data_IF_899115593815
#
_entry.id   IF_899115593815
#
_cell.length_a   1.000
_cell.length_b   1.000
_cell.length_c   1.000
_cell.angle_alpha   90.00
_cell.angle_beta   90.00
_cell.angle_gamma   90.00
#
_symmetry.space_group_name_H-M   'P 1'
#
loop_
_entity.id
_entity.type
_entity.pdbx_description
1 polymer ?
#
# COMPACT_ATOMS: atom_id res chain seq x y z
N UNK A 1 -3.88 -23.84 -20.87
CA UNK A 1 -4.00 -22.46 -20.52
C UNK A 1 -5.49 -22.55 -20.10
N UNK A 2 -5.23 -22.14 -18.66
CA UNK A 2 -6.48 -21.34 -18.04
C UNK A 2 -7.11 -20.04 -18.89
N UNK A 3 -8.14 -19.90 -19.53
CA UNK A 3 -8.69 -19.14 -20.20
C UNK A 3 -8.77 -17.72 -18.96
N UNK A 4 -8.73 -16.28 -19.07
CA UNK A 4 -8.78 -15.41 -18.13
C UNK A 4 -10.45 -15.26 -17.75
N UNK A 5 -10.69 -15.38 -16.76
CA UNK A 5 -12.58 -15.51 -15.67
C UNK A 5 -13.05 -14.39 -16.86
N UNK A 6 -13.84 -14.60 -17.38
CA UNK A 6 -15.08 -13.38 -17.99
C UNK A 6 -15.03 -12.22 -17.42
N UNK A 7 -15.07 -12.53 -16.37
CA UNK A 7 -15.34 -11.20 -15.66
C UNK A 7 -14.58 -9.93 -15.71
N UNK A 8 -13.27 -10.90 -15.50
CA UNK A 8 -12.22 -10.16 -15.76
C UNK A 8 -11.92 -8.79 -16.87
N UNK A 9 -12.52 -9.18 -17.49
CA UNK A 9 -12.68 -8.90 -19.21
C UNK A 9 -13.91 -7.84 -18.96
N UNK A 10 -14.69 -8.27 -18.43
CA UNK A 10 -16.12 -6.65 -18.58
C UNK A 10 -15.45 -6.18 -17.22
N UNK A 11 -14.67 -6.54 -16.31
CA UNK A 11 -14.07 -5.71 -15.66
C UNK A 11 -13.12 -4.61 -16.20
N UNK A 12 -11.94 -4.85 -17.42
CA UNK A 12 -10.84 -4.30 -17.85
C UNK A 12 -11.91 -3.02 -19.13
N UNK A 13 -13.21 -4.04 -19.31
CA UNK A 13 -13.61 -3.13 -20.28
C UNK A 13 -14.73 -2.20 -20.20
N UNK A 14 -15.28 -2.06 -18.65
CA UNK A 14 -16.02 -0.94 -18.29
C UNK A 14 -14.49 0.06 -17.67
N UNK A 15 -13.37 -0.21 -17.26
CA UNK A 15 -12.39 0.57 -16.99
C UNK A 15 -12.06 1.21 -17.89
N UNK A 16 -11.86 0.66 -19.20
CA UNK A 16 -11.38 1.35 -20.48
C UNK A 16 -13.01 2.33 -21.50
N UNK A 17 -13.43 2.31 -21.10
CA UNK A 17 -14.72 2.62 -21.62
C UNK A 17 -15.04 3.42 -20.58
N UNK A 18 -15.47 3.38 -19.49
CA UNK A 18 -16.08 4.10 -18.49
C UNK A 18 -17.67 3.83 -18.71
N UNK A 19 -18.06 2.64 -19.69
CA UNK A 19 -19.30 2.29 -19.79
C UNK A 19 -20.05 1.02 -18.88
N UNK A 20 -21.24 1.04 -18.58
CA UNK A 20 -21.45 -0.34 -18.08
C UNK A 20 -21.84 -0.94 -19.27
N UNK A 21 -20.62 -2.43 -18.59
CA UNK A 21 -20.82 -3.70 -19.21
C UNK A 21 -21.81 -4.68 -18.51
N UNK A 22 -22.51 -5.25 -19.33
CA UNK A 22 -23.53 -5.89 -18.89
C UNK A 22 -23.47 -7.81 -19.26
N UNK A 23 -23.72 -8.63 -18.64
CA UNK A 23 -24.70 -9.84 -19.40
C UNK A 23 -25.54 -10.39 -18.75
N UNK A 24 -27.09 -10.43 -19.99
CA UNK A 24 -28.05 -10.89 -19.76
C UNK A 24 -28.57 -11.92 -19.22
N UNK A 25 -27.75 -12.78 -19.21
CA UNK A 25 -28.30 -14.25 -19.24
C UNK A 25 -26.81 -14.80 -19.51
N UNK A 26 -25.94 -15.26 -18.26
CA UNK A 26 -24.53 -15.76 -17.88
C UNK A 26 -25.11 -17.38 -18.46
N UNK A 27 -26.53 -17.84 -18.39
CA UNK A 27 -26.85 -19.19 -18.91
C UNK A 27 -26.56 -19.82 -19.95
N UNK A 28 -26.94 -18.65 -20.80
CA UNK A 28 -26.99 -18.52 -22.15
C UNK A 28 -26.08 -17.92 -22.76
N UNK A 29 -24.87 -17.47 -22.11
CA UNK A 29 -23.85 -16.67 -22.69
C UNK A 29 -22.47 -17.85 -22.70
N UNK A 30 -21.93 -17.88 -24.16
CA UNK A 30 -21.25 -18.68 -24.66
C UNK A 30 -20.07 -18.30 -23.50
N UNK A 31 -19.47 -17.44 -23.40
CA UNK A 31 -18.29 -16.81 -22.76
C UNK A 31 -18.25 -17.21 -21.14
N UNK A 32 -19.08 -17.91 -21.00
CA UNK A 32 -19.51 -18.03 -19.60
C UNK A 32 -20.15 -19.47 -19.33
N UNK A 33 -19.58 -20.78 -19.86
CA UNK A 33 -19.71 -21.77 -20.24
C UNK A 33 -19.18 -22.27 -18.70
N UNK A 34 -17.80 -22.31 -18.83
CA UNK A 34 -17.03 -23.04 -17.22
C UNK A 34 -17.58 -22.18 -16.08
N UNK A 35 -18.11 -20.97 -15.86
CA UNK A 35 -18.67 -20.46 -14.52
C UNK A 35 -20.09 -20.90 -14.43
N UNK A 36 -21.15 -21.25 -14.92
CA UNK A 36 -22.04 -21.89 -14.71
C UNK A 36 -22.48 -22.34 -14.11
N UNK A 37 -21.88 -23.08 -13.42
CA UNK A 37 -21.80 -23.82 -12.44
C UNK A 37 -21.67 -22.89 -10.88
N UNK A 38 -20.73 -21.93 -11.13
CA UNK A 38 -20.67 -20.67 -9.76
C UNK A 38 -22.10 -20.02 -9.93
N UNK A 39 -22.53 -19.63 -11.38
CA UNK A 39 -23.82 -18.81 -10.99
C UNK A 39 -25.08 -19.64 -10.90
N UNK A 40 -25.39 -20.99 -10.46
CA UNK A 40 -26.03 -21.85 -10.03
C UNK A 40 -26.26 -21.94 -8.61
N UNK A 41 -24.77 -21.92 -7.95
CA UNK A 41 -24.39 -22.20 -6.61
C UNK A 41 -25.11 -20.73 -5.85
N UNK A 42 -24.01 -19.65 -6.50
CA UNK A 42 -24.08 -18.13 -5.91
C UNK A 42 -25.96 -17.52 -6.08
N UNK A 43 -26.74 -18.37 -7.01
CA UNK A 43 -28.02 -18.26 -7.30
C UNK A 43 -28.31 -16.49 -8.38
N UNK A 44 -26.92 -16.14 -9.05
CA UNK A 44 -27.22 -14.95 -9.83
C UNK A 44 -27.50 -15.78 -11.87
N UNK A 45 -27.94 -14.78 -12.35
CA UNK A 45 -28.36 -15.12 -13.51
C UNK A 45 -27.69 -13.97 -14.82
N UNK A 46 -28.04 -12.95 -14.15
CA UNK A 46 -27.10 -11.54 -14.33
C UNK A 46 -26.69 -10.57 -13.87
N UNK A 47 -25.43 -9.98 -14.48
CA UNK A 47 -24.21 -9.19 -13.95
C UNK A 47 -24.35 -8.01 -14.84
N UNK A 48 -24.29 -6.96 -13.63
CA UNK A 48 -23.63 -5.34 -14.34
C UNK A 48 -22.59 -5.24 -13.59
N UNK A 49 -21.44 -4.52 -14.74
CA UNK A 49 -20.35 -3.84 -14.19
C UNK A 49 -20.80 -2.32 -14.22
N UNK A 50 -20.93 -2.01 -13.18
CA UNK A 50 -21.44 -0.22 -13.12
C UNK A 50 -20.10 0.74 -12.83
N UNK A 51 -19.70 1.30 -13.30
CA UNK A 51 -18.39 1.83 -13.36
C UNK A 51 -18.61 3.30 -12.41
N UNK A 52 -18.17 3.67 -11.46
CA UNK A 52 -17.92 4.90 -10.79
C UNK A 52 -17.29 6.02 -11.15
N UNK A 53 -17.73 6.77 -12.19
CA UNK A 53 -17.23 7.47 -13.42
C UNK A 53 -17.11 9.22 -12.54
N UNK A 54 -16.65 9.65 -12.18
CA UNK A 54 -15.57 11.18 -12.03
C UNK A 54 -14.98 11.88 -12.98
N UNK A 55 -14.97 12.91 -13.36
CA UNK A 55 -14.21 13.93 -14.69
C UNK A 55 -13.04 12.55 -15.57
N UNK A 56 -14.26 12.16 -16.16
CA UNK A 56 -13.83 10.96 -17.14
C UNK A 56 -13.04 9.94 -16.38
N UNK A 57 -12.61 9.89 -15.30
CA UNK A 57 -11.79 8.25 -14.43
C UNK A 57 -12.91 7.67 -13.86
N UNK A 58 -12.81 6.14 -13.91
CA UNK A 58 -13.40 5.62 -13.11
C UNK A 58 -12.82 5.15 -12.03
N UNK A 59 -13.48 5.95 -11.09
CA UNK A 59 -12.43 5.64 -9.33
C UNK A 59 -12.97 4.51 -8.28
N UNK A 60 -14.24 3.85 -9.35
CA UNK A 60 -14.78 2.83 -8.20
C UNK A 60 -15.75 1.58 -10.10
N UNK A 61 -15.01 -0.03 -9.20
CA UNK A 61 -16.26 -0.66 -10.13
C UNK A 61 -17.44 -1.44 -9.03
N UNK A 62 -18.82 -1.40 -9.73
CA UNK A 62 -19.63 -2.28 -8.48
C UNK A 62 -20.07 -3.22 -9.77
N UNK A 63 -20.16 -4.44 -8.96
CA UNK A 63 -20.42 -5.96 -9.24
C UNK A 63 -21.84 -6.12 -8.90
N UNK A 64 -22.79 -5.95 -9.86
CA UNK A 64 -23.73 -6.02 -9.46
C UNK A 64 -24.74 -7.57 -9.95
N UNK A 65 -24.95 -8.46 -9.06
CA UNK A 65 -25.47 -10.01 -9.52
C UNK A 65 -26.85 -9.52 -9.46
N UNK A 66 -27.74 -10.37 -10.06
CA UNK A 66 -28.98 -10.26 -10.70
C UNK A 66 -29.26 -11.82 -10.28
N UNK A 67 -30.56 -12.71 -9.98
CA UNK A 67 -31.11 -14.09 -10.36
C UNK A 67 -32.20 -14.55 -11.22
N UNK A 68 -32.28 -13.08 -11.82
CA UNK A 68 -33.28 -13.03 -13.07
C UNK A 68 -32.41 -12.85 -14.21
N UNK A 69 -32.79 -12.67 -15.61
CA UNK A 69 -32.45 -12.34 -17.08
C UNK A 69 -32.84 -10.85 -16.91
N UNK A 70 -31.97 -10.42 -17.34
CA UNK A 70 -32.02 -9.00 -18.03
C UNK A 70 -32.39 -7.79 -16.72
N UNK A 71 -32.40 -8.23 -15.60
CA UNK A 71 -32.33 -7.43 -14.45
C UNK A 71 -31.96 -6.35 -14.55
N UNK A 72 -30.40 -6.15 -14.71
CA UNK A 72 -29.59 -5.59 -14.60
C UNK A 72 -29.39 -4.88 -15.86
N UNK A 73 -30.06 -4.87 -16.98
CA UNK A 73 -30.45 -3.69 -17.88
C UNK A 73 -30.41 -2.40 -17.38
N UNK A 74 -29.74 -1.19 -18.04
CA UNK A 74 -29.72 -0.13 -18.06
C UNK A 74 -30.16 0.43 -18.69
N UNK A 75 -31.57 0.29 -19.69
CA UNK A 75 -32.05 1.19 -20.75
C UNK A 75 -32.52 2.62 -20.36
N UNK A 76 -33.21 2.85 -18.81
CA UNK A 76 -33.36 3.69 -18.35
C UNK A 76 -32.44 4.59 -17.79
N UNK A 77 -30.92 4.13 -18.09
CA UNK A 77 -29.86 5.13 -17.55
C UNK A 77 -29.86 5.33 -15.83
N UNK A 78 -30.53 4.26 -15.05
CA UNK A 78 -30.45 4.41 -13.93
C UNK A 78 -29.04 4.07 -13.12
N UNK A 79 -28.63 2.89 -13.54
CA UNK A 79 -27.30 2.58 -12.68
C UNK A 79 -26.36 3.11 -13.29
N UNK A 80 -26.09 3.63 -14.38
CA UNK A 80 -25.14 4.89 -15.08
C UNK A 80 -25.51 6.00 -14.31
N UNK A 81 -26.60 7.03 -13.61
CA UNK A 81 -26.93 7.81 -13.18
C UNK A 81 -26.62 7.26 -11.79
N UNK A 82 -26.57 6.33 -10.90
CA UNK A 82 -26.28 5.77 -9.69
C UNK A 82 -24.27 6.01 -9.64
N UNK A 83 -23.66 4.85 -11.03
CA UNK A 83 -22.24 5.23 -11.01
C UNK A 83 -22.07 6.65 -11.05
N UNK A 84 -22.29 7.42 -11.92
CA UNK A 84 -21.71 8.75 -11.50
C UNK A 84 -22.02 10.01 -10.43
N UNK A 85 -23.43 9.36 -9.57
CA UNK A 85 -23.78 9.78 -8.61
C UNK A 85 -22.68 9.87 -7.44
N UNK A 86 -22.37 8.36 -7.22
CA UNK A 86 -21.24 7.96 -6.42
C UNK A 86 -19.98 8.39 -6.93
N UNK A 87 -19.74 8.02 -7.81
CA UNK A 87 -18.30 8.41 -9.03
C UNK A 87 -18.22 9.81 -8.43
N UNK A 88 -18.94 10.58 -8.33
CA UNK A 88 -18.43 12.56 -8.25
C UNK A 88 -18.59 12.32 -6.71
N UNK A 89 -19.08 11.22 -5.76
CA UNK A 89 -18.74 11.44 -4.48
C UNK A 89 -18.15 10.94 -3.96
N UNK A 90 -17.06 9.91 -4.30
CA UNK A 90 -15.71 9.41 -4.06
C UNK A 90 -15.16 10.20 -4.43
N UNK A 91 -15.07 10.83 -6.06
CA UNK A 91 -14.14 11.94 -6.43
C UNK A 91 -13.96 13.20 -5.11
N UNK A 92 -15.30 13.68 -5.30
CA UNK A 92 -15.11 14.63 -4.35
C UNK A 92 -14.71 14.60 -2.70
N UNK A 93 -15.09 13.46 -2.48
CA UNK A 93 -14.16 13.05 -1.12
C UNK A 93 -12.86 12.92 -1.15
N UNK A 94 -12.44 12.29 -2.78
CA UNK A 94 -10.77 12.30 -2.26
C UNK A 94 -10.55 13.32 -2.40
N UNK A 95 -10.96 14.21 -3.42
CA UNK A 95 -10.12 15.72 -3.86
C UNK A 95 -10.81 16.42 -2.72
N UNK A 96 -11.22 16.49 -1.92
CA UNK A 96 -11.87 16.99 -0.28
C UNK A 96 -10.78 16.45 0.63
N UNK A 97 -9.78 15.33 0.49
CA UNK A 97 -9.51 14.55 1.56
C UNK A 97 -7.91 15.30 0.93
N UNK A 98 -7.86 15.70 -0.69
CA UNK A 98 -6.41 15.97 -1.57
C UNK A 98 -5.96 17.58 -1.00
N UNK A 99 -7.33 18.61 -0.78
CA UNK A 99 -7.24 19.83 -0.75
C UNK A 99 -7.25 20.14 0.76
N UNK A 100 -8.25 18.94 1.57
CA UNK A 100 -8.13 19.07 3.30
C UNK A 100 -6.53 18.88 3.55
N UNK A 101 -5.70 19.71 3.98
CA UNK A 101 -4.58 19.13 4.49
C UNK A 101 -5.02 18.79 5.79
N UNK A 102 -4.71 17.15 5.27
CA UNK A 102 -5.98 15.83 6.31
C UNK A 102 -4.78 15.97 7.40
N UNK A 103 -5.59 16.65 8.52
CA UNK A 103 -4.81 17.23 10.00
C UNK A 103 -4.47 15.61 10.69
N UNK A 104 -3.68 14.83 10.50
CA UNK A 104 -2.89 14.16 11.13
C UNK A 104 -2.80 14.73 12.81
N UNK A 105 -3.42 13.53 13.39
CA UNK A 105 -2.85 13.40 15.20
C UNK A 105 -1.45 12.69 14.97
N UNK A 106 -0.54 13.08 15.45
CA UNK A 106 0.99 12.00 15.65
C UNK A 106 0.63 12.05 17.03
N UNK A 107 0.43 10.84 17.54
CA UNK A 107 0.43 9.72 18.70
C UNK A 107 1.21 9.34 19.22
N UNK A 108 1.87 9.52 20.25
CA UNK A 108 3.39 8.39 21.15
C UNK A 108 2.33 7.50 22.15
N UNK A 109 2.59 6.24 21.79
CA UNK A 109 1.94 5.32 22.63
C UNK A 109 3.05 3.97 23.18
N UNK A 110 3.09 3.87 24.22
CA UNK A 110 3.27 2.52 25.07
C UNK A 110 2.78 1.16 24.87
N UNK A 111 3.23 0.33 24.28
CA UNK A 111 1.81 -0.85 24.12
C UNK A 111 2.64 -2.04 25.36
N UNK A 112 1.30 -2.64 25.68
CA UNK A 112 1.81 -2.92 27.08
C UNK A 112 1.53 -5.00 26.61
N UNK A 113 2.09 -5.37 27.45
CA UNK A 113 2.45 -6.50 27.38
C UNK A 113 3.75 -7.21 26.36
N UNK A 114 3.75 -8.24 26.43
CA UNK A 114 4.84 -9.14 24.77
C UNK A 114 4.26 -10.15 24.13
N UNK A 115 2.76 -9.30 23.57
CA UNK A 115 2.09 -10.14 23.01
C UNK A 115 2.37 -9.68 21.25
N UNK A 116 3.06 -8.64 21.13
CA UNK A 116 4.02 -8.21 19.80
C UNK A 116 5.38 -9.18 19.80
N UNK A 117 5.65 -9.38 18.38
CA UNK A 117 6.69 -10.37 18.53
C UNK A 117 8.15 -9.65 18.41
N UNK A 118 8.12 -7.90 18.41
CA UNK A 118 9.57 -7.25 18.26
C UNK A 118 9.33 -7.54 19.62
N UNK A 119 8.38 -6.77 20.52
CA UNK A 119 8.87 -6.98 21.84
C UNK A 119 9.18 -7.83 22.75
N UNK A 120 8.91 -9.41 21.63
CA UNK A 120 9.22 -10.73 22.59
C UNK A 120 11.00 -10.48 21.98
N UNK A 121 11.07 -10.16 21.25
CA UNK A 121 12.75 -10.02 20.38
C UNK A 121 13.55 -9.46 21.35
N UNK A 122 13.15 -8.34 21.54
CA UNK A 122 14.05 -7.35 22.33
C UNK A 122 14.26 -7.55 23.39
N UNK A 123 13.34 -8.70 24.15
CA UNK A 123 13.71 -8.88 25.63
C UNK A 123 14.97 -10.38 25.52
N UNK A 124 14.64 -11.25 24.47
CA UNK A 124 15.35 -12.13 24.48
C UNK A 124 16.59 -11.36 23.77
N UNK A 125 17.07 -10.70 22.94
CA UNK A 125 18.17 -10.18 22.44
C UNK A 125 18.88 -9.39 23.83
N UNK A 126 18.13 -8.59 24.44
CA UNK A 126 18.45 -7.18 25.78
C UNK A 126 19.02 -6.11 25.05
N UNK A 127 18.84 -5.85 24.02
CA UNK A 127 18.47 -4.52 22.82
C UNK A 127 17.81 -4.04 22.71
N UNK A 128 17.67 -2.97 22.07
CA UNK A 128 16.77 -2.36 21.19
C UNK A 128 16.74 -2.74 20.07
N UNK A 129 15.34 -3.19 19.54
CA UNK A 129 15.01 -3.30 18.04
C UNK A 129 13.94 -2.25 17.52
N UNK A 130 14.42 -1.62 16.38
CA UNK A 130 13.55 -0.81 15.81
C UNK A 130 13.22 -1.02 14.68
N UNK A 131 11.59 -1.13 14.28
CA UNK A 131 11.17 -1.32 13.24
C UNK A 131 11.07 0.04 12.00
N UNK A 132 12.12 -0.61 10.75
CA UNK A 132 11.92 0.32 9.40
C UNK A 132 10.86 0.01 8.43
N UNK A 133 10.65 -1.12 8.56
CA UNK A 133 9.52 -1.27 6.87
C UNK A 133 8.66 -2.48 7.70
N UNK A 134 7.29 -2.90 7.21
CA UNK A 134 6.36 -3.78 7.04
C UNK A 134 6.01 -3.96 5.49
N UNK A 135 5.94 -5.30 5.06
CA UNK A 135 5.38 -5.58 3.67
C UNK A 135 4.46 -6.46 4.28
N UNK A 136 3.02 -6.04 4.01
CA UNK A 136 1.81 -7.20 4.51
C UNK A 136 1.94 -8.47 3.42
N UNK A 137 1.48 -9.50 3.81
CA UNK A 137 1.30 -10.73 3.16
C UNK A 137 -0.18 -11.20 2.38
N UNK A 138 -0.70 -11.74 1.99
CA UNK A 138 -2.19 -12.17 1.62
C UNK A 138 -2.68 -12.84 2.43
N UNK A 139 -1.87 -13.62 3.46
CA UNK A 139 -2.27 -14.71 4.37
C UNK A 139 -2.06 -13.68 5.82
N UNK A 140 -1.95 -12.72 5.57
CA UNK A 140 -1.92 -11.83 6.97
C UNK A 140 -0.75 -12.03 7.90
N UNK A 141 0.46 -12.78 7.54
CA UNK A 141 1.77 -12.39 7.82
C UNK A 141 2.09 -11.18 7.20
N UNK A 142 3.35 -10.60 7.68
CA UNK A 142 3.86 -9.53 7.83
C UNK A 142 5.66 -9.84 7.74
N UNK A 143 6.22 -9.33 6.27
CA UNK A 143 7.99 -9.14 6.19
C UNK A 143 8.23 -7.84 7.16
N UNK A 144 8.69 -7.80 7.85
CA UNK A 144 9.38 -7.03 9.09
C UNK A 144 10.60 -6.35 8.12
N UNK A 145 10.63 -5.39 8.54
CA UNK A 145 12.59 -4.57 8.49
C UNK A 145 13.08 -4.12 9.18
N UNK A 146 13.86 -4.67 10.46
CA UNK A 146 14.44 -4.42 11.63
C UNK A 146 15.69 -4.26 12.09
N UNK A 147 15.71 -3.11 12.55
CA UNK A 147 17.42 -2.58 12.79
C UNK A 147 17.61 -3.04 14.36
N UNK A 148 18.88 -3.60 14.64
CA UNK A 148 19.25 -3.56 16.11
C UNK A 148 20.86 -3.69 16.14
N UNK A 149 21.10 -2.98 17.03
CA UNK A 149 23.17 -3.32 17.21
C UNK A 149 22.88 -4.61 18.01
N UNK A 150 22.42 -5.93 18.41
CA UNK A 150 22.73 -6.88 18.82
C UNK A 150 23.31 -7.88 17.44
N UNK A 151 24.10 -8.94 17.83
CA UNK A 151 24.71 -9.46 17.37
C UNK A 151 24.23 -10.79 16.15
N UNK A 152 24.52 -10.54 15.06
CA UNK A 152 23.52 -11.44 14.09
C UNK A 152 22.91 -12.70 14.36
N UNK A 153 24.03 -13.57 15.26
CA UNK A 153 23.84 -14.54 15.41
C UNK A 153 22.96 -14.98 16.58
N UNK A 154 22.31 -14.11 17.51
CA UNK A 154 21.48 -13.65 18.68
C UNK A 154 20.28 -13.29 17.75
N UNK A 155 20.42 -12.40 16.78
CA UNK A 155 18.96 -12.10 16.75
C UNK A 155 18.31 -13.27 15.72
N UNK A 156 18.92 -13.73 15.17
CA UNK A 156 18.40 -15.10 13.95
C UNK A 156 18.11 -16.40 15.39
N UNK A 157 19.03 -16.67 16.09
CA UNK A 157 18.73 -17.73 17.00
C UNK A 157 17.04 -17.19 18.29
N UNK A 158 17.30 -15.97 18.11
CA UNK A 158 15.71 -15.37 19.06
C UNK A 158 14.75 -15.18 18.17
N UNK A 159 15.28 -14.76 16.69
CA UNK A 159 14.05 -14.91 15.97
C UNK A 159 13.07 -15.93 15.43
N UNK A 160 13.96 -17.22 15.51
CA UNK A 160 12.77 -18.50 15.16
C UNK A 160 12.21 -18.64 16.32
N UNK A 161 11.85 -17.81 17.63
CA UNK A 161 10.67 -18.55 18.26
C UNK A 161 9.93 -17.24 17.95
N UNK A 162 10.03 -16.14 17.46
CA UNK A 162 9.04 -15.11 17.19
C UNK A 162 8.69 -14.68 15.46
N UNK A 163 8.72 -15.33 14.98
CA UNK A 163 9.05 -14.72 13.45
C UNK A 163 9.36 -16.79 13.00
N UNK A 164 8.96 -16.93 11.71
CA UNK A 164 9.09 -17.96 10.79
C UNK A 164 10.10 -18.65 10.34
N UNK A 165 10.57 -17.12 9.53
CA UNK A 165 12.16 -16.70 9.55
C UNK A 165 12.27 -15.43 10.06
N UNK A 166 14.13 -15.69 10.19
CA UNK A 166 14.83 -14.28 10.69
C UNK A 166 15.95 -14.36 9.68
N UNK A 167 16.32 -13.52 8.84
CA UNK A 167 17.26 -13.67 8.12
C UNK A 167 18.75 -12.01 7.68
N UNK A 168 19.57 -12.25 8.15
CA UNK A 168 20.30 -10.62 7.93
C UNK A 168 20.28 -10.24 6.51
N UNK A 169 20.31 -8.95 6.53
CA UNK A 169 20.58 -8.32 5.19
C UNK A 169 21.41 -7.68 5.06
N UNK A 170 21.80 -7.03 6.24
CA UNK A 170 23.36 -5.91 6.32
C UNK A 170 23.67 -6.60 7.64
N UNK A 171 25.14 -6.39 7.31
CA UNK A 171 25.84 -6.38 8.79
C UNK A 171 27.24 -5.79 9.03
N UNK A 172 26.79 -4.94 7.90
CA UNK A 172 28.58 -3.86 8.05
C UNK A 172 28.33 -2.86 8.71
N UNK A 173 28.46 -2.64 10.04
CA UNK A 173 28.25 -1.53 10.56
C UNK A 173 28.24 -1.59 11.84
N UNK A 174 27.79 -0.96 12.95
CA UNK A 174 27.36 -0.77 14.51
C UNK A 174 25.96 -1.57 14.40
N UNK A 175 25.32 -1.14 13.52
CA UNK A 175 23.78 -0.90 13.73
C UNK A 175 23.50 -2.56 12.71
N UNK A 176 22.39 -3.49 12.51
CA UNK A 176 22.34 -4.82 11.52
C UNK A 176 21.15 -4.84 11.20
N UNK A 177 20.68 -5.24 9.79
CA UNK A 177 19.19 -5.21 9.40
C UNK A 177 19.15 -6.30 9.24
N UNK A 178 17.61 -6.86 9.73
CA UNK A 178 17.15 -8.13 9.63
C UNK A 178 16.12 -8.10 9.15
N UNK A 179 15.82 -9.08 8.14
CA UNK A 179 13.68 -9.90 7.57
C UNK A 179 13.66 -10.23 8.24
N UNK A 180 12.55 -10.29 9.13
CA UNK A 180 11.36 -11.09 9.89
C UNK A 180 10.22 -11.43 9.25
N UNK A 181 10.16 -12.24 8.99
CA UNK A 181 8.88 -13.10 8.65
C UNK A 181 8.14 -13.36 9.85
N UNK A 182 7.17 -12.26 10.18
CA UNK A 182 6.26 -12.03 11.35
C UNK A 182 4.66 -12.77 11.25
N UNK A 183 4.29 -13.65 12.21
CA UNK A 183 2.94 -14.12 12.32
C UNK A 183 1.93 -12.74 12.02
N UNK A 184 1.16 -13.12 12.03
CA UNK A 184 -0.35 -12.19 11.67
C UNK A 184 -0.32 -11.33 13.16
N UNK A 185 -0.32 -9.86 13.46
CA UNK A 185 -0.27 -9.15 14.51
C UNK A 185 -1.34 -8.15 14.46
N UNK A 186 -2.20 -8.40 15.67
CA UNK A 186 -3.14 -7.58 15.58
C UNK A 186 -2.69 -6.08 16.17
N UNK A 187 -1.85 -5.55 15.83
CA UNK A 187 -1.22 -3.97 15.89
C UNK A 187 -1.36 -3.66 14.37
N UNK A 188 -1.20 -4.36 13.22
CA UNK A 188 -1.18 -4.19 12.16
C UNK A 188 -2.71 -3.89 11.43
N UNK A 189 -3.59 -4.56 12.07
CA UNK A 189 -4.93 -4.67 11.75
C UNK A 189 -5.82 -3.44 11.89
N UNK A 190 -5.54 -3.20 13.88
CA UNK A 190 -6.11 -1.93 14.23
C UNK A 190 -5.05 -0.64 13.98
N UNK A 191 -3.83 -0.87 13.37
CA UNK A 191 -3.78 0.38 12.58
C UNK A 191 -4.38 0.53 11.48
N UNK A 192 -4.50 -0.35 10.47
CA UNK A 192 -5.21 -0.77 9.55
C UNK A 192 -6.59 0.19 9.03
N UNK A 193 -7.51 -0.41 10.52
CA UNK A 193 -8.84 -0.19 10.73
C UNK A 193 -9.19 0.86 11.37
N UNK A 194 -8.20 1.66 12.00
CA UNK A 194 -8.10 2.86 12.50
C UNK A 194 -7.27 4.01 11.24
N UNK A 195 -7.10 3.68 9.96
CA UNK A 195 -6.27 4.48 8.80
C UNK A 195 -5.21 5.05 9.72
N UNK A 196 -4.58 4.74 10.78
CA UNK A 196 -3.33 5.00 11.35
C UNK A 196 -2.27 4.66 10.95
N UNK A 197 -1.21 5.63 10.27
CA UNK A 197 0.06 5.31 9.49
C UNK A 197 1.49 4.94 10.86
N UNK A 198 1.57 4.21 10.75
CA UNK A 198 3.07 3.69 11.86
C UNK A 198 4.19 4.51 11.28
N UNK A 199 4.79 5.80 12.14
CA UNK A 199 6.01 6.35 11.57
C UNK A 199 7.19 5.79 12.31
N UNK A 200 6.91 5.29 13.33
CA UNK A 200 8.31 4.78 14.60
C UNK A 200 7.55 3.34 15.16
N UNK A 201 8.87 2.40 15.56
CA UNK A 201 8.16 1.56 16.22
C UNK A 201 9.95 1.52 16.89
N UNK A 202 9.83 1.43 18.11
CA UNK A 202 10.60 0.53 19.09
C UNK A 202 10.75 -0.31 20.25
N UNK A 203 11.62 -1.38 20.35
CA UNK A 203 10.74 -2.42 21.26
C UNK A 203 12.33 -2.47 22.11
N UNK A 204 12.14 -2.38 23.36
CA UNK A 204 13.15 -2.35 24.72
C UNK A 204 12.97 -4.03 24.90
N UNK A 205 13.95 -3.79 26.19
CA UNK A 205 13.57 -5.35 27.13
C UNK A 205 12.54 -4.79 28.52
N UNK A 206 12.45 -3.62 28.43
CA UNK A 206 11.21 -2.61 29.43
C UNK A 206 9.84 -2.20 28.87
N UNK A 207 9.79 -1.82 27.59
CA UNK A 207 8.82 -1.43 26.48
C UNK A 207 8.75 -1.07 25.27
N UNK A 208 7.86 -1.09 24.77
CA UNK A 208 7.68 -0.78 23.55
C UNK A 208 6.57 0.49 22.76
N UNK A 209 7.33 1.25 22.35
CA UNK A 209 6.95 2.46 21.93
C UNK A 209 6.60 2.65 20.43
N UNK A 210 5.14 3.16 20.02
CA UNK A 210 5.13 3.43 18.47
C UNK A 210 4.67 4.72 18.83
N UNK A 211 5.29 5.81 17.28
CA UNK A 211 4.41 6.73 16.69
C UNK A 211 4.22 6.66 15.66
N UNK A 212 2.77 6.86 15.75
CA UNK A 212 1.53 7.01 14.86
C UNK A 212 0.95 7.49 14.35
N UNK A 213 0.34 8.63 13.26
CA UNK A 213 -0.15 9.18 12.70
C UNK A 213 -1.61 8.98 12.58
N UNK A 214 -2.41 9.65 13.30
CA UNK A 214 -3.91 8.93 12.94
C UNK A 214 -4.80 10.23 12.38
N UNK A 215 -5.89 10.10 11.57
CA UNK A 215 -6.64 11.63 11.30
C UNK A 215 -7.54 11.64 12.01
N UNK A 216 -7.92 12.85 12.13
CA UNK A 216 -8.44 13.55 12.80
C UNK A 216 -9.67 12.89 13.22
N UNK A 217 -10.42 12.53 12.18
CA UNK A 217 -11.80 12.00 12.39
C UNK A 217 -12.03 10.86 13.76
N UNK A 218 -10.80 9.92 13.50
CA UNK A 218 -10.66 8.65 14.22
C UNK A 218 -10.55 9.44 16.06
N UNK A 219 -11.38 8.76 16.70
CA UNK A 219 -11.41 9.39 18.28
C UNK A 219 -9.87 8.23 18.91
N UNK A 220 -9.10 9.19 19.26
CA UNK A 220 -7.74 8.87 20.03
C UNK A 220 -7.78 8.13 21.04
N UNK A 221 -9.06 8.31 21.86
CA UNK A 221 -9.11 7.47 23.27
C UNK A 221 -9.83 6.23 22.30
N UNK A 222 -10.55 5.78 21.45
CA UNK A 222 -11.51 4.45 20.76
C UNK A 222 -10.07 4.04 19.97
N UNK A 223 -8.84 4.44 19.58
CA UNK A 223 -7.93 3.95 19.22
C UNK A 223 -6.94 3.24 19.96
N UNK A 224 -6.82 4.13 20.81
CA UNK A 224 -6.10 3.63 22.33
C UNK A 224 -6.69 2.09 22.88
N UNK A 225 -8.02 2.46 23.49
CA UNK A 225 -8.88 1.08 23.64
C UNK A 225 -8.89 0.09 22.83
N UNK A 226 -8.88 0.04 21.54
CA UNK A 226 -8.81 -0.83 20.75
C UNK A 226 -7.17 -1.52 20.36
N UNK A 227 -6.41 -0.64 21.02
CA UNK A 227 -5.07 -1.25 21.15
C UNK A 227 -4.75 -2.21 22.34
N UNK A 228 -5.14 -1.20 23.43
CA UNK A 228 -5.21 -1.74 24.62
C UNK A 228 -5.99 -3.46 25.13
N UNK A 229 -6.87 -3.63 24.32
CA UNK A 229 -8.15 -4.79 24.13
C UNK A 229 -7.15 -5.68 23.73
N UNK A 230 -6.15 -5.45 22.75
CA UNK A 230 -5.08 -6.48 21.81
C UNK A 230 -3.84 -6.31 22.86
N UNK A 231 -3.74 -5.26 23.27
CA UNK A 231 -2.30 -5.50 24.15
C UNK A 231 -2.45 -4.40 25.19
N UNK A 232 -2.50 -5.69 26.72
CA UNK A 232 -3.34 -5.04 27.84
C UNK A 232 -2.33 -4.27 28.76
N UNK A 233 -2.41 -2.71 28.93
CA UNK A 233 -1.62 -2.14 29.78
C UNK A 233 -0.86 -0.75 28.89
N UNK A 234 -1.53 -0.51 27.53
CA UNK A 234 -1.47 0.29 26.47
C UNK A 234 -1.73 1.74 27.09
N UNK A 235 -0.83 2.62 26.76
CA UNK A 235 -1.10 4.16 27.08
C UNK A 235 -0.90 4.88 26.32
N UNK A 236 -1.49 6.14 26.14
CA UNK A 236 -1.20 7.46 25.28
C UNK A 236 0.18 8.39 26.28
N UNK A 237 0.94 7.82 25.78
CA UNK A 237 2.24 8.87 26.14
C UNK A 237 2.34 10.32 25.29
N UNK A 238 1.78 10.56 24.21
CA UNK A 238 1.75 12.32 24.36
C UNK A 238 1.09 12.10 23.21
N UNK A 239 0.52 13.60 22.66
CA UNK A 239 -0.23 14.11 21.51
C UNK A 239 -0.22 15.19 20.97
N UNK A 240 0.40 14.86 19.70
CA UNK A 240 0.31 16.08 19.12
C UNK A 240 0.03 16.12 17.52
N UNK A 241 -1.26 17.39 17.49
CA UNK A 241 -1.81 17.54 16.29
C UNK A 241 -0.18 18.24 15.34
N UNK A 242 -0.52 17.86 13.82
CA UNK A 242 0.33 17.88 12.96
C UNK A 242 -0.69 18.68 11.77
N UNK A 243 -0.07 19.81 10.87
CA UNK A 243 -0.68 19.71 10.38
C UNK A 243 -0.09 19.91 9.09
N UNK A 244 -0.21 18.44 8.17
CA UNK A 244 1.00 18.20 7.20
C UNK A 244 0.84 19.43 6.13
N UNK A 245 1.83 20.15 5.90
CA UNK A 245 1.80 21.27 4.75
C UNK A 245 2.06 20.55 3.82
N UNK A 246 0.33 20.55 2.76
CA UNK A 246 0.36 19.63 1.98
C UNK A 246 1.66 19.71 0.85
N UNK A 247 2.26 18.65 0.35
CA UNK A 247 2.95 18.45 -0.71
C UNK A 247 2.98 18.38 -1.43
N UNK A 248 1.64 19.13 -2.13
CA UNK A 248 0.91 19.58 -3.63
C UNK A 248 1.79 18.87 -4.37
N UNK A 249 1.02 17.89 -5.33
CA UNK A 249 2.43 17.68 -6.42
C UNK A 249 3.07 18.99 -7.12
N UNK A 250 2.54 20.11 -6.92
CA UNK A 250 3.70 20.81 -7.42
C UNK A 250 4.76 21.02 -6.14
N UNK A 251 4.58 21.02 -5.15
CA UNK A 251 5.54 21.06 -3.79
C UNK A 251 6.40 19.86 -3.76
N UNK A 252 6.25 18.83 -4.03
CA UNK A 252 6.67 17.49 -4.72
C UNK A 252 8.04 17.50 -5.52
N UNK A 253 7.19 17.72 -6.81
CA UNK A 253 8.07 18.48 -7.89
C UNK A 253 8.95 19.35 -7.64
N UNK A 254 8.56 20.36 -6.96
CA UNK A 254 9.97 21.67 -6.74
C UNK A 254 10.58 20.82 -5.70
N UNK A 255 10.50 20.24 -4.90
CA UNK A 255 11.39 19.70 -4.14
C UNK A 255 12.16 18.45 -4.32
N UNK A 256 11.62 17.91 -4.80
CA UNK A 256 12.34 16.73 -5.90
C UNK A 256 13.53 17.56 -6.93
N UNK A 257 12.91 18.30 -7.35
CA UNK A 257 13.60 19.19 -8.58
C UNK A 257 14.77 19.96 -8.08
N UNK A 258 14.66 20.11 -6.89
CA UNK A 258 15.73 21.34 -5.87
C UNK A 258 16.82 19.87 -5.30
N UNK A 259 16.23 19.31 -5.44
CA UNK A 259 16.91 18.12 -4.95
C UNK A 259 17.83 17.15 -6.02
N UNK A 260 17.71 17.37 -7.06
CA UNK A 260 18.54 16.61 -8.24
C UNK A 260 19.35 17.61 -9.19
N UNK A 261 20.69 16.97 -8.85
CA UNK A 261 21.31 17.93 -10.15
C UNK A 261 20.39 17.66 -11.69
N UNK A 262 20.89 18.71 -12.29
CA UNK A 262 20.07 18.37 -13.71
C UNK A 262 20.33 17.12 -14.48
N UNK A 263 21.72 16.50 -13.94
CA UNK A 263 22.01 15.08 -15.27
C UNK A 263 21.43 14.15 -14.22
N UNK A 264 21.53 14.52 -13.24
CA UNK A 264 20.13 13.37 -12.57
C UNK A 264 18.75 13.36 -12.97
N UNK A 265 18.15 14.35 -12.81
CA UNK A 265 16.67 14.48 -13.89
C UNK A 265 16.83 14.24 -14.95
N UNK A 266 17.62 14.48 -15.73
CA UNK A 266 17.52 14.22 -17.44
C UNK A 266 18.09 12.66 -17.54
N UNK A 267 18.34 12.07 -16.30
CA UNK A 267 18.63 10.29 -16.73
C UNK A 267 17.22 9.89 -16.14
N UNK A 268 16.53 10.28 -14.98
CA UNK A 268 15.45 9.51 -15.23
C UNK A 268 14.26 9.72 -15.76
N UNK A 269 14.16 10.68 -16.53
CA UNK A 269 12.89 11.55 -16.95
C UNK A 269 13.31 10.42 -18.05
N UNK A 270 14.97 10.72 -18.98
CA UNK A 270 15.36 9.35 -20.43
C UNK A 270 14.56 8.24 -19.91
N UNK A 271 15.30 7.25 -19.00
CA UNK A 271 14.80 6.07 -18.67
C UNK A 271 12.97 6.15 -18.42
N UNK A 272 12.23 7.10 -18.14
CA UNK A 272 10.67 6.82 -18.28
C UNK A 272 10.45 7.06 -19.68
N UNK A 273 10.62 8.51 -20.23
CA UNK A 273 10.17 8.58 -21.66
C UNK A 273 10.73 7.46 -22.65
N UNK A 274 11.35 6.40 -21.90
CA UNK A 274 12.29 6.15 -23.11
C UNK A 274 11.77 4.08 -22.42
N UNK A 275 10.52 4.01 -21.68
CA UNK A 275 10.58 3.00 -21.68
C UNK A 275 10.97 1.79 -20.76
N UNK A 276 12.31 2.49 -20.33
CA UNK A 276 13.46 1.51 -19.48
C UNK A 276 12.75 1.00 -18.04
N UNK A 277 11.38 1.22 -17.71
CA UNK A 277 10.76 0.90 -16.42
C UNK A 277 9.88 -0.09 -16.76
N UNK A 278 9.04 -0.32 -18.09
CA UNK A 278 8.17 -0.94 -18.88
C UNK A 278 8.64 -2.43 -18.90
N UNK A 279 7.68 -3.13 -18.65
CA UNK A 279 7.80 -4.69 -18.99
C UNK A 279 6.69 -5.09 -20.09
N UNK A 280 7.61 -5.60 -21.52
CA UNK A 280 8.60 -5.71 -21.80
C UNK A 280 9.66 -4.30 -21.77
N UNK A 281 11.06 -4.15 -21.33
CA UNK A 281 11.35 -2.80 -21.30
C UNK A 281 11.73 -2.13 -22.72
N UNK A 282 10.94 -0.80 -22.99
CA UNK A 282 11.74 -0.61 -24.46
C UNK A 282 12.78 -0.39 -24.74
N UNK A 283 13.55 0.06 -23.50
CA UNK A 283 14.97 0.65 -24.12
C UNK A 283 15.92 0.35 -22.12
N UNK A 284 16.91 0.50 -22.82
CA UNK A 284 18.45 0.09 -22.00
C UNK A 284 19.43 1.15 -21.49
N UNK A 285 19.99 0.93 -20.33
CA UNK A 285 20.71 1.65 -19.87
C UNK A 285 22.21 2.23 -20.58
N UNK A 286 22.36 1.32 -21.52
CA UNK A 286 23.37 1.09 -22.70
C UNK A 286 23.12 1.87 -24.05
N UNK A 287 21.87 1.96 -24.29
CA UNK A 287 20.61 2.43 -25.39
C UNK A 287 20.55 4.14 -25.07
N UNK A 288 20.33 4.10 -23.81
CA UNK A 288 20.48 5.93 -23.32
C UNK A 288 21.89 6.27 -23.18
N UNK A 289 22.96 5.91 -22.53
CA UNK A 289 24.11 5.86 -22.63
C UNK A 289 24.81 6.87 -23.69
N UNK A 290 24.38 5.95 -24.99
CA UNK A 290 24.69 6.35 -26.24
C UNK A 290 23.98 7.75 -26.82
N UNK A 291 22.93 7.93 -26.38
CA UNK A 291 21.72 9.07 -26.65
C UNK A 291 22.19 10.29 -26.24
N UNK A 292 23.23 10.14 -24.88
CA UNK A 292 23.83 11.02 -24.02
C UNK A 292 25.20 11.21 -24.05
N UNK A 293 25.70 10.61 -25.00
CA UNK A 293 27.00 10.32 -25.38
C UNK A 293 28.04 10.20 -24.01
N UNK A 294 27.44 9.54 -23.07
CA UNK A 294 28.52 9.73 -21.97
C UNK A 294 28.51 7.71 -21.60
N UNK A 295 29.77 7.35 -21.29
CA UNK A 295 30.03 5.79 -20.68
C UNK A 295 28.58 5.34 -19.73
N UNK A 296 27.90 4.13 -20.48
CA UNK A 296 27.17 3.44 -19.50
C UNK A 296 27.11 3.24 -18.01
N UNK A 297 28.12 2.73 -17.47
CA UNK A 297 28.46 3.27 -16.18
C UNK A 297 28.17 5.02 -15.70
N UNK A 298 28.52 5.99 -16.28
CA UNK A 298 27.94 7.34 -15.70
C UNK A 298 26.93 7.41 -16.02
N UNK A 299 25.96 6.74 -17.12
CA UNK A 299 24.37 7.34 -16.84
C UNK A 299 23.48 6.36 -15.83
N UNK A 300 24.40 5.05 -15.59
CA UNK A 300 23.78 3.88 -14.67
C UNK A 300 24.09 5.14 -13.10
N UNK A 301 25.33 5.59 -13.02
CA UNK A 301 25.31 6.21 -11.79
C UNK A 301 24.57 7.61 -11.37
N UNK A 302 24.40 7.72 -12.61
CA UNK A 302 23.27 9.18 -12.51
C UNK A 302 21.63 8.48 -12.43
N UNK A 303 21.37 7.73 -13.32
CA UNK A 303 20.19 7.07 -12.67
C UNK A 303 19.92 6.40 -11.59
N UNK A 304 21.04 6.16 -10.89
CA UNK A 304 20.76 5.21 -9.06
C UNK A 304 20.64 6.44 -8.21
N UNK A 305 21.16 7.57 -8.52
CA UNK A 305 21.76 8.62 -7.81
C UNK A 305 20.19 8.85 -7.93
N UNK A 306 19.25 9.41 -8.71
CA UNK A 306 18.38 10.01 -8.80
C UNK A 306 17.35 9.02 -8.51
N UNK A 307 17.49 7.68 -8.62
CA UNK A 307 16.35 6.99 -8.07
C UNK A 307 16.49 6.84 -6.52
N UNK A 308 17.96 7.04 -5.79
CA UNK A 308 17.87 6.85 -4.83
C UNK A 308 17.27 7.93 -3.68
N UNK A 309 17.57 9.07 -4.64
CA UNK A 309 17.32 10.51 -3.97
C UNK A 309 15.18 10.56 -3.83
N UNK A 310 14.66 9.79 -5.26
CA UNK A 310 13.23 9.73 -5.38
C UNK A 310 12.86 9.06 -3.98
N UNK A 311 13.66 7.58 -3.55
CA UNK A 311 12.96 6.40 -2.63
C UNK A 311 13.20 7.17 -1.50
N UNK A 312 14.23 7.78 -0.94
CA UNK A 312 14.40 8.68 0.25
C UNK A 312 13.44 9.62 0.52
N UNK A 313 12.96 10.30 -0.77
CA UNK A 313 12.26 11.69 -0.43
C UNK A 313 10.58 10.81 -0.28
N UNK A 314 10.33 9.51 -1.02
CA UNK A 314 9.31 9.21 -0.88
C UNK A 314 8.80 8.14 0.48
N UNK A 315 9.92 7.80 1.18
CA UNK A 315 10.11 7.03 2.36
C UNK A 315 10.76 7.37 3.63
N UNK A 316 11.11 8.50 3.59
CA UNK A 316 11.44 9.39 4.50
C UNK A 316 10.32 10.62 5.10
#
# INVERSE_FOLDING_TARGET
MATKPPLFDLLTDAIETGEIQTVVDVLDDPDWVDHRGDALTYGFRSIAVVPAVADDRVEALFVVHANERDTVSNEDGLLTELGETVGYVIAATNRADAMLTERKTQLQLQLGGDRLSLTRLAKRVEREVGLTGVIPQSDGSVIAFVVTDAAPEEVVAAGEDVATRARPLSTNGTDHMFELRLPRESLFETLYASEATLRALHASKTQTTLTVEVPERIHVRSFVDALDANYPGSKLLSRRTHTDGVATPATFDSEIRDAWTDRQHEAIRAAHLAGFYEWPRRSTAAKLAETFDISPPTFQYHLRAAERKLVEYVFE
#
